data_IF_359023483629
#
_entry.id   IF_359023483629
#
_cell.length_a   1.000
_cell.length_b   1.000
_cell.length_c   1.000
_cell.angle_alpha   90.00
_cell.angle_beta   90.00
_cell.angle_gamma   90.00
#
_symmetry.space_group_name_H-M   'P 1'
#
loop_
_entity.id
_entity.type
_entity.pdbx_description
1 polymer ?
#
# COMPACT_ATOMS: atom_id res chain seq x y z
N UNK A 1 -79.27 15.64 146.44
CA UNK A 1 -79.11 16.46 145.13
C UNK A 1 -77.81 15.82 144.19
N UNK A 2 -77.07 16.07 145.13
CA UNK A 2 -75.88 16.36 144.72
C UNK A 2 -74.70 15.11 143.88
N UNK A 3 -75.07 13.84 144.51
CA UNK A 3 -74.71 12.51 143.68
C UNK A 3 -75.08 11.91 142.73
N UNK A 4 -76.34 12.26 142.76
CA UNK A 4 -76.93 12.17 141.17
C UNK A 4 -76.74 13.18 139.97
N UNK A 5 -76.34 14.26 140.12
CA UNK A 5 -75.52 15.24 139.68
C UNK A 5 -74.40 14.82 138.83
N UNK A 6 -73.38 14.57 140.33
CA UNK A 6 -71.89 13.93 140.17
C UNK A 6 -71.73 12.64 139.24
N UNK A 7 -72.92 11.86 139.40
CA UNK A 7 -72.62 10.29 138.77
C UNK A 7 -73.62 11.31 137.44
N UNK A 8 -74.01 11.81 136.92
CA UNK A 8 -74.58 12.09 135.58
C UNK A 8 -73.29 12.77 134.97
N UNK A 9 -72.27 14.03 135.50
CA UNK A 9 -71.41 14.48 134.61
C UNK A 9 -70.11 13.32 134.53
N UNK A 10 -70.16 12.44 135.79
CA UNK A 10 -69.09 11.25 135.23
C UNK A 10 -69.06 10.51 134.31
N UNK A 11 -71.05 9.94 133.67
CA UNK A 11 -71.37 9.24 132.84
C UNK A 11 -70.94 10.14 131.10
N UNK A 12 -71.52 11.49 131.35
CA UNK A 12 -71.18 12.20 129.91
C UNK A 12 -69.89 12.33 129.78
N UNK A 13 -68.46 12.15 131.09
CA UNK A 13 -67.15 12.10 130.91
C UNK A 13 -66.96 11.12 130.35
N UNK A 14 -67.34 9.75 130.80
CA UNK A 14 -67.31 8.58 130.31
C UNK A 14 -67.72 8.15 128.66
N UNK A 15 -68.93 9.40 128.36
CA UNK A 15 -69.32 8.98 127.07
C UNK A 15 -68.34 9.78 126.04
N UNK A 16 -68.12 10.77 126.63
CA UNK A 16 -67.03 11.54 126.18
C UNK A 16 -65.30 11.04 125.65
N UNK A 17 -64.84 10.20 126.80
CA UNK A 17 -63.66 9.58 126.44
C UNK A 17 -64.02 8.33 125.29
N UNK A 18 -65.25 7.27 125.57
CA UNK A 18 -65.30 6.32 124.58
C UNK A 18 -65.52 7.11 123.11
N UNK A 19 -66.10 8.20 123.09
CA UNK A 19 -65.96 8.60 121.75
C UNK A 19 -64.85 9.20 121.50
N UNK A 20 -64.09 10.00 121.82
CA UNK A 20 -62.70 9.94 121.74
C UNK A 20 -61.75 8.94 121.71
N UNK A 21 -61.92 7.70 121.95
CA UNK A 21 -61.25 6.63 122.06
C UNK A 21 -61.34 6.05 121.13
N UNK A 22 -62.54 5.75 120.29
CA UNK A 22 -63.24 5.72 118.86
C UNK A 22 -62.66 6.30 117.79
N UNK A 23 -62.73 7.94 118.38
CA UNK A 23 -62.31 8.80 117.34
C UNK A 23 -60.76 8.87 116.54
N UNK A 24 -60.10 8.59 117.94
CA UNK A 24 -58.42 8.16 118.02
C UNK A 24 -57.96 6.77 117.17
N UNK A 25 -58.98 5.91 117.69
CA UNK A 25 -58.65 3.99 116.68
C UNK A 25 -59.06 4.60 115.42
N UNK A 26 -60.38 4.89 114.64
CA UNK A 26 -60.32 5.45 113.50
C UNK A 26 -59.26 5.92 112.47
N UNK A 27 -58.92 7.33 113.59
CA UNK A 27 -57.49 7.91 113.09
C UNK A 27 -56.19 7.72 112.72
N UNK A 28 -56.15 6.37 113.66
CA UNK A 28 -54.91 5.55 114.24
C UNK A 28 -54.82 4.87 112.61
N UNK A 29 -56.02 3.93 112.33
CA UNK A 29 -56.51 3.20 111.28
C UNK A 29 -56.00 3.73 110.29
N UNK A 30 -57.04 5.14 110.01
CA UNK A 30 -56.48 5.78 108.80
C UNK A 30 -55.04 6.37 108.50
N UNK A 31 -54.24 6.33 109.58
CA UNK A 31 -52.88 6.78 109.66
C UNK A 31 -52.39 5.47 109.09
N UNK A 32 -52.56 4.48 109.86
CA UNK A 32 -51.74 3.17 109.25
C UNK A 32 -52.35 2.85 107.62
N UNK A 33 -53.24 3.17 107.63
CA UNK A 33 -53.54 2.78 105.77
C UNK A 33 -52.74 3.74 104.99
N UNK A 34 -52.68 5.26 105.30
CA UNK A 34 -52.28 5.99 104.74
C UNK A 34 -50.82 5.65 104.63
N UNK A 35 -49.96 5.70 105.68
CA UNK A 35 -48.55 5.03 105.98
C UNK A 35 -48.39 3.86 105.12
N UNK A 36 -48.95 2.76 105.00
CA UNK A 36 -49.31 1.56 104.19
C UNK A 36 -49.33 1.96 102.68
N UNK A 37 -50.24 3.19 102.36
CA UNK A 37 -50.56 3.37 100.70
C UNK A 37 -48.84 4.37 100.46
N UNK A 38 -48.43 5.40 101.31
CA UNK A 38 -47.16 5.60 101.56
C UNK A 38 -45.98 4.90 101.12
N UNK A 39 -46.04 4.03 101.81
CA UNK A 39 -44.76 3.24 101.96
C UNK A 39 -44.62 1.69 100.53
N UNK A 40 -46.44 1.66 100.15
CA UNK A 40 -46.66 1.15 98.97
C UNK A 40 -46.26 1.83 97.45
N UNK A 41 -46.15 3.23 97.88
CA UNK A 41 -46.38 4.35 96.62
C UNK A 41 -44.56 4.46 96.28
N UNK A 42 -43.86 4.76 97.39
CA UNK A 42 -42.33 4.72 97.72
C UNK A 42 -42.04 3.52 97.25
N UNK A 43 -42.28 2.36 97.67
CA UNK A 43 -41.18 1.26 97.13
C UNK A 43 -42.30 1.02 95.22
N UNK A 44 -43.21 1.30 94.83
CA UNK A 44 -43.20 1.37 93.04
C UNK A 44 -43.00 2.18 92.63
N UNK A 45 -42.48 4.12 92.99
CA UNK A 45 -41.98 4.27 92.74
C UNK A 45 -39.96 4.37 92.91
N UNK A 46 -39.34 3.15 93.84
CA UNK A 46 -38.25 2.98 93.48
C UNK A 46 -38.17 2.11 92.46
N UNK A 47 -39.38 0.98 92.42
CA UNK A 47 -39.11 -0.22 91.51
C UNK A 47 -38.74 0.50 89.92
N UNK A 48 -40.32 1.51 89.66
CA UNK A 48 -39.97 2.14 88.23
C UNK A 48 -38.80 2.67 88.26
N UNK A 49 -37.83 3.12 89.01
CA UNK A 49 -36.98 3.92 88.81
C UNK A 49 -35.78 3.04 88.39
N UNK A 50 -35.61 1.70 89.19
CA UNK A 50 -35.05 0.78 89.02
C UNK A 50 -34.71 0.32 87.20
N UNK A 51 -35.87 0.45 86.79
CA UNK A 51 -36.73 -0.20 85.86
C UNK A 51 -36.80 0.82 84.61
N UNK A 52 -36.43 2.25 85.01
CA UNK A 52 -36.01 3.06 83.90
C UNK A 52 -34.48 3.42 83.97
N UNK A 53 -33.78 3.31 84.61
CA UNK A 53 -32.72 3.53 85.01
C UNK A 53 -32.35 1.85 83.67
N UNK A 54 -32.59 0.92 84.39
CA UNK A 54 -32.07 -0.20 83.28
C UNK A 54 -32.35 -0.20 82.16
N UNK A 55 -33.49 0.56 81.65
CA UNK A 55 -34.37 0.61 80.00
C UNK A 55 -33.34 2.14 79.52
N UNK A 56 -32.77 2.87 80.49
CA UNK A 56 -32.08 3.76 79.93
C UNK A 56 -30.65 3.19 78.89
N UNK A 57 -30.07 2.34 80.05
CA UNK A 57 -29.21 1.73 79.92
C UNK A 57 -28.76 1.16 78.68
N UNK A 58 -30.09 -0.23 78.46
CA UNK A 58 -30.22 -0.99 77.37
C UNK A 58 -30.59 0.12 76.28
N UNK A 59 -31.25 1.16 76.20
CA UNK A 59 -31.28 2.26 75.10
C UNK A 59 -29.87 2.52 74.82
N UNK A 60 -29.09 3.03 75.54
CA UNK A 60 -28.00 3.77 75.18
C UNK A 60 -26.30 2.40 74.54
N UNK A 61 -26.85 1.69 74.95
CA UNK A 61 -26.09 0.29 74.48
C UNK A 61 -26.72 0.18 73.12
N UNK A 62 -28.20 0.01 72.93
CA UNK A 62 -28.66 0.04 71.33
C UNK A 62 -28.42 1.37 70.55
N UNK A 63 -27.91 2.58 70.96
CA UNK A 63 -27.75 4.07 70.29
C UNK A 63 -26.71 3.44 69.76
N UNK A 64 -25.50 3.12 70.86
CA UNK A 64 -24.01 3.03 70.46
C UNK A 64 -24.17 1.63 69.60
N UNK A 65 -24.64 0.87 69.70
CA UNK A 65 -24.39 0.01 68.41
C UNK A 65 -25.11 0.12 66.85
N UNK A 66 -26.35 1.20 66.91
CA UNK A 66 -26.99 1.56 65.24
C UNK A 66 -26.11 2.64 65.19
N UNK A 67 -25.27 3.71 66.42
CA UNK A 67 -24.29 4.14 65.74
C UNK A 67 -23.09 4.00 65.24
N UNK A 68 -22.59 2.73 65.32
CA UNK A 68 -21.71 1.94 64.92
C UNK A 68 -21.82 1.49 63.53
N UNK A 69 -22.86 0.62 63.28
CA UNK A 69 -23.68 -0.04 62.34
C UNK A 69 -23.80 1.57 61.21
N UNK A 70 -24.35 2.62 61.71
CA UNK A 70 -24.26 3.46 60.85
C UNK A 70 -23.32 3.78 60.19
N UNK A 71 -22.46 4.35 61.05
CA UNK A 71 -20.85 4.75 60.13
C UNK A 71 -20.10 3.43 59.76
N UNK A 72 -20.57 2.19 60.03
CA UNK A 72 -19.75 1.33 58.65
C UNK A 72 -20.89 0.99 57.64
N UNK A 73 -21.80 1.16 57.73
CA UNK A 73 -23.06 1.27 56.28
C UNK A 73 -22.34 2.46 55.56
N UNK A 74 -22.02 3.95 56.17
CA UNK A 74 -21.42 5.18 55.37
C UNK A 74 -20.39 4.75 54.80
N UNK A 75 -19.53 4.20 55.40
CA UNK A 75 -18.66 3.93 54.55
C UNK A 75 -18.13 2.83 53.47
N UNK A 76 -19.37 1.81 54.03
CA UNK A 76 -19.81 0.93 52.37
C UNK A 76 -20.24 1.48 51.51
N UNK A 77 -21.03 1.97 51.57
CA UNK A 77 -21.81 3.56 50.55
C UNK A 77 -21.31 4.01 50.12
N UNK A 78 -19.73 4.57 50.84
CA UNK A 78 -19.12 5.66 49.91
C UNK A 78 -18.15 4.48 49.07
N UNK A 79 -17.55 3.21 49.38
CA UNK A 79 -16.90 2.51 48.81
C UNK A 79 -17.71 2.08 47.60
N UNK A 80 -19.08 1.87 47.74
CA UNK A 80 -19.64 1.04 46.79
C UNK A 80 -19.95 2.36 45.64
N UNK A 81 -20.16 3.93 46.15
CA UNK A 81 -20.55 4.90 44.85
C UNK A 81 -19.07 4.88 44.42
N UNK A 82 -17.83 4.79 44.53
CA UNK A 82 -16.47 4.71 44.17
C UNK A 82 -16.41 3.88 43.09
N UNK A 83 -16.89 2.52 43.37
CA UNK A 83 -16.91 1.26 42.67
C UNK A 83 -17.50 1.40 41.49
N UNK A 84 -19.09 2.10 41.78
CA UNK A 84 -19.95 2.55 40.89
C UNK A 84 -19.36 3.61 39.64
N UNK A 85 -19.24 4.38 40.25
CA UNK A 85 -18.19 5.37 39.57
C UNK A 85 -16.86 5.30 38.32
N UNK A 86 -16.06 4.03 38.97
CA UNK A 86 -15.21 3.65 38.57
C UNK A 86 -15.20 2.41 37.04
N UNK A 87 -16.82 1.87 37.32
CA UNK A 87 -17.67 0.38 36.42
C UNK A 87 -18.18 1.47 35.36
N UNK A 88 -18.80 3.12 35.67
CA UNK A 88 -19.26 3.98 34.46
C UNK A 88 -18.84 4.23 33.97
N UNK A 89 -17.16 4.93 34.33
CA UNK A 89 -16.41 5.04 33.51
C UNK A 89 -15.96 4.52 33.06
N UNK A 90 -15.23 3.17 33.28
CA UNK A 90 -14.91 1.66 32.29
C UNK A 90 -15.93 1.66 31.22
N UNK A 91 -17.11 1.43 32.07
CA UNK A 91 -18.02 1.10 30.79
C UNK A 91 -18.20 2.45 29.50
N UNK A 92 -17.85 4.12 29.67
CA UNK A 92 -17.52 4.69 28.80
C UNK A 92 -16.36 4.52 28.12
N UNK A 93 -15.37 4.30 28.59
CA UNK A 93 -14.61 4.07 27.75
C UNK A 93 -14.39 2.64 26.84
N UNK A 94 -15.04 1.88 27.00
CA UNK A 94 -15.48 0.28 26.39
C UNK A 94 -16.51 0.36 25.22
N UNK A 95 -17.36 1.34 25.57
CA UNK A 95 -18.27 1.95 24.75
C UNK A 95 -17.27 2.95 23.57
N UNK A 96 -16.99 3.90 23.66
CA UNK A 96 -16.13 4.44 22.69
C UNK A 96 -14.81 3.26 22.11
N UNK A 97 -14.00 2.74 22.77
CA UNK A 97 -13.74 1.62 22.06
C UNK A 97 -14.05 0.87 21.14
N UNK A 98 -15.58 0.14 21.80
CA UNK A 98 -16.54 -0.60 20.53
C UNK A 98 -16.99 0.00 18.94
N UNK A 99 -17.17 1.48 19.85
CA UNK A 99 -17.27 2.60 17.89
C UNK A 99 -16.21 2.55 17.52
N UNK A 100 -15.00 2.75 17.85
CA UNK A 100 -13.85 3.01 17.00
C UNK A 100 -13.71 1.66 16.34
N UNK A 101 -13.59 0.62 17.07
CA UNK A 101 -13.35 -0.92 16.94
C UNK A 101 -14.61 -1.28 15.54
N UNK A 102 -15.63 -1.06 15.29
CA UNK A 102 -16.70 -0.89 14.49
C UNK A 102 -16.42 -0.29 13.30
N UNK A 103 -16.05 1.02 14.02
CA UNK A 103 -15.32 2.23 12.26
C UNK A 103 -14.22 1.40 11.46
N UNK A 104 -13.29 0.93 12.47
CA UNK A 104 -12.53 0.13 11.63
C UNK A 104 -12.21 -1.05 10.79
N UNK A 105 -13.72 -1.94 11.65
CA UNK A 105 -13.51 -3.24 11.06
C UNK A 105 -14.57 -2.77 9.87
N UNK A 106 -15.32 -2.01 9.70
CA UNK A 106 -16.40 -1.18 8.28
C UNK A 106 -15.10 -0.54 7.71
N UNK A 107 -14.24 0.17 7.52
CA UNK A 107 -13.09 0.50 7.03
C UNK A 107 -12.44 -0.75 6.31
N UNK A 108 -11.88 -1.48 7.18
CA UNK A 108 -11.12 -2.36 6.35
C UNK A 108 -12.39 -3.47 5.62
N UNK A 109 -13.41 -3.58 5.97
CA UNK A 109 -14.82 -4.26 5.48
C UNK A 109 -14.51 -3.51 3.83
N UNK A 110 -14.92 -2.29 4.21
CA UNK A 110 -14.75 -1.52 2.58
C UNK A 110 -13.72 -1.87 1.86
N UNK A 111 -12.44 -1.79 2.87
CA UNK A 111 -11.34 -1.85 1.83
C UNK A 111 -11.08 -3.47 1.41
N UNK A 112 -11.91 -4.42 1.24
CA UNK A 112 -11.95 -6.03 1.34
C UNK A 112 -12.64 -5.78 0.09
N UNK A 113 -14.15 -5.10 0.49
CA UNK A 113 -14.63 -4.79 -1.23
C UNK A 113 -14.26 -4.14 -2.28
N UNK A 114 -13.58 -3.44 -2.33
CA UNK A 114 -12.85 -2.31 -2.84
C UNK A 114 -11.61 -3.04 -3.52
N UNK A 115 -11.15 -3.36 -2.60
CA UNK A 115 -9.79 -4.98 -3.49
C UNK A 115 -10.66 -5.71 -4.73
N UNK A 116 -11.98 -6.15 -4.04
CA UNK A 116 -12.58 -6.96 -5.23
C UNK A 116 -12.41 -8.24 -4.83
N UNK A 117 -12.67 -9.02 -5.79
CA UNK A 117 -12.66 -10.76 -5.72
C UNK A 117 -11.43 -11.01 -6.65
N UNK A 118 -10.28 -10.92 -5.32
CA UNK A 118 -9.01 -11.70 -5.50
C UNK A 118 -9.13 -12.79 -6.18
N UNK A 119 -10.04 -13.79 -6.38
CA UNK A 119 -9.95 -14.49 -7.27
C UNK A 119 -10.38 -13.96 -8.92
N UNK A 120 -10.67 -13.29 -9.40
CA UNK A 120 -10.64 -12.63 -10.28
C UNK A 120 -9.44 -11.83 -10.61
N UNK A 121 -8.47 -11.02 -9.94
CA UNK A 121 -7.50 -10.59 -10.22
C UNK A 121 -6.62 -12.16 -10.07
N UNK A 122 -6.75 -12.96 -9.18
CA UNK A 122 -5.78 -14.36 -9.79
C UNK A 122 -5.86 -14.67 -11.10
N UNK A 123 -7.72 -15.12 -11.30
CA UNK A 123 -7.63 -15.32 -12.71
C UNK A 123 -7.57 -14.46 -13.86
N UNK A 124 -6.86 -13.14 -13.80
CA UNK A 124 -6.13 -12.43 -14.57
C UNK A 124 -5.37 -12.38 -14.88
N UNK A 125 -4.02 -12.50 -13.61
CA UNK A 125 -3.10 -13.00 -13.34
C UNK A 125 -2.37 -14.53 -14.10
N UNK A 126 -3.67 -15.59 -14.16
CA UNK A 126 -3.03 -16.92 -14.86
C UNK A 126 -3.34 -16.61 -16.43
N UNK A 127 -4.18 -15.96 -16.59
CA UNK A 127 -4.66 -15.72 -18.16
C UNK A 127 -3.41 -14.46 -18.77
N UNK A 128 -2.86 -13.76 -18.12
CA UNK A 128 -1.99 -12.88 -18.44
C UNK A 128 -0.62 -13.83 -18.47
N UNK A 129 -0.52 -14.49 -17.55
CA UNK A 129 0.56 -15.60 -17.68
C UNK A 129 0.48 -16.50 -18.71
N UNK A 130 -0.55 -17.01 -19.10
CA UNK A 130 -0.44 -17.63 -20.19
C UNK A 130 -0.35 -16.61 -21.68
N UNK A 131 -0.87 -15.60 -21.91
CA UNK A 131 -0.77 -15.01 -22.25
C UNK A 131 0.69 -14.16 -23.14
N UNK A 132 1.57 -14.02 -21.93
CA UNK A 132 2.94 -13.80 -21.65
C UNK A 132 3.91 -15.15 -22.16
N UNK A 133 3.50 -16.31 -21.77
CA UNK A 133 3.74 -17.58 -22.55
C UNK A 133 3.91 -17.53 -23.93
N UNK A 134 2.80 -17.19 -24.54
CA UNK A 134 2.62 -17.17 -26.25
C UNK A 134 3.27 -16.54 -26.97
N UNK A 135 3.12 -15.11 -26.23
CA UNK A 135 3.72 -13.81 -26.64
C UNK A 135 5.14 -14.06 -26.90
N UNK A 136 5.69 -14.77 -25.79
CA UNK A 136 7.25 -15.42 -25.74
C UNK A 136 7.47 -16.07 -26.75
N UNK A 137 6.30 -17.07 -26.65
CA UNK A 137 6.47 -17.95 -28.13
C UNK A 137 6.56 -17.53 -29.78
N UNK A 138 5.68 -16.72 -29.82
CA UNK A 138 5.66 -15.78 -30.69
C UNK A 138 6.48 -15.52 -31.28
N UNK A 139 7.60 -14.42 -30.32
CA UNK A 139 8.84 -13.50 -30.23
C UNK A 139 9.54 -14.26 -30.59
N UNK A 140 9.57 -15.62 -29.82
CA UNK A 140 11.04 -16.29 -30.55
C UNK A 140 11.34 -16.60 -31.91
N UNK A 141 9.69 -17.26 -32.51
CA UNK A 141 9.22 -17.86 -33.65
C UNK A 141 9.72 -17.15 -34.83
N UNK A 142 9.09 -15.35 -34.39
CA UNK A 142 9.48 -14.16 -35.49
C UNK A 142 10.76 -14.24 -35.29
N UNK A 143 11.51 -13.96 -34.26
CA UNK A 143 13.05 -13.53 -34.48
C UNK A 143 13.87 -14.93 -35.04
N UNK A 144 13.42 -16.02 -35.42
CA UNK A 144 14.22 -16.99 -35.82
C UNK A 144 13.78 -16.90 -37.69
N UNK A 145 12.77 -16.51 -37.23
CA UNK A 145 12.19 -15.81 -39.19
C UNK A 145 12.96 -15.04 -39.30
N UNK A 146 13.33 -13.94 -38.90
CA UNK A 146 14.35 -12.48 -38.98
C UNK A 146 15.54 -13.11 -39.26
N UNK A 147 15.80 -14.19 -38.57
CA UNK A 147 17.54 -14.15 -38.37
C UNK A 147 17.81 -15.05 -39.92
N UNK A 148 16.48 -16.01 -40.30
CA UNK A 148 16.56 -16.90 -41.75
C UNK A 148 16.52 -15.66 -42.75
N UNK A 149 15.64 -15.45 -42.73
CA UNK A 149 15.35 -13.64 -43.74
C UNK A 149 17.20 -13.17 -43.94
N UNK A 150 17.28 -12.61 -42.96
CA UNK A 150 18.55 -12.09 -42.69
C UNK A 150 19.66 -12.26 -43.37
N UNK A 151 19.75 -14.08 -43.53
CA UNK A 151 20.98 -15.03 -43.89
C UNK A 151 20.99 -15.23 -45.37
N UNK A 152 19.78 -15.31 -45.58
CA UNK A 152 18.99 -15.04 -47.12
C UNK A 152 19.34 -13.78 -47.60
N UNK A 153 19.09 -12.95 -47.64
CA UNK A 153 19.40 -11.63 -47.57
C UNK A 153 20.83 -11.45 -47.81
N UNK A 154 21.73 -11.74 -46.92
CA UNK A 154 22.85 -11.49 -46.89
C UNK A 154 24.14 -12.70 -47.95
N UNK A 155 23.07 -13.59 -48.21
CA UNK A 155 23.11 -14.67 -49.47
C UNK A 155 23.07 -14.24 -50.76
N UNK A 156 22.31 -14.22 -50.41
CA UNK A 156 21.78 -12.67 -52.56
C UNK A 156 22.68 -12.17 -52.57
N UNK A 157 22.57 -10.96 -51.45
CA UNK A 157 23.45 -10.01 -52.01
C UNK A 157 24.88 -10.18 -52.13
N UNK A 158 25.51 -11.45 -51.67
CA UNK A 158 26.79 -11.93 -52.01
C UNK A 158 27.28 -12.35 -53.37
N UNK A 159 25.37 -13.02 -53.85
CA UNK A 159 25.46 -13.60 -55.24
C UNK A 159 25.49 -12.07 -56.31
N UNK A 160 24.60 -11.44 -55.36
CA UNK A 160 24.66 -10.18 -56.79
C UNK A 160 25.93 -9.83 -57.05
N UNK A 161 26.86 -9.70 -55.99
CA UNK A 161 27.85 -8.96 -56.06
C UNK A 161 28.93 -9.69 -56.89
N UNK A 162 28.89 -11.28 -56.66
CA UNK A 162 29.51 -12.22 -57.81
C UNK A 162 29.46 -11.82 -59.32
N UNK A 163 28.22 -11.92 -59.31
CA UNK A 163 27.39 -11.60 -60.53
C UNK A 163 27.85 -10.37 -61.48
N UNK A 164 27.67 -9.01 -60.53
CA UNK A 164 28.12 -7.48 -60.89
C UNK A 164 29.95 -7.86 -61.10
N UNK A 165 30.25 -7.95 -60.46
CA UNK A 165 31.81 -8.41 -60.30
C UNK A 165 32.33 -9.13 -61.76
N UNK A 166 31.34 -10.40 -62.13
CA UNK A 166 31.63 -11.25 -63.21
C UNK A 166 31.17 -10.13 -64.26
N UNK A 167 30.29 -9.66 -64.54
CA UNK A 167 29.82 -9.23 -65.48
C UNK A 167 30.80 -7.56 -65.68
N UNK A 168 31.24 -7.08 -64.70
CA UNK A 168 31.83 -5.86 -64.86
C UNK A 168 33.29 -6.20 -65.33
N UNK A 169 33.73 -7.64 -65.04
CA UNK A 169 35.36 -8.24 -65.67
C UNK A 169 34.78 -8.28 -67.45
N UNK A 170 33.37 -8.79 -67.46
CA UNK A 170 33.25 -9.06 -68.84
C UNK A 170 33.30 -7.83 -69.72
N UNK A 171 32.31 -6.42 -69.24
CA UNK A 171 32.41 -5.48 -70.00
C UNK A 171 33.92 -5.31 -70.15
N UNK A 172 34.59 -5.11 -68.98
CA UNK A 172 36.03 -4.79 -69.38
C UNK A 172 37.46 -5.47 -70.39
N UNK A 173 36.75 -6.72 -70.84
CA UNK A 173 37.43 -7.12 -71.66
C UNK A 173 38.68 -8.30 -71.18
N UNK A 174 38.74 -8.42 -70.20
CA UNK A 174 39.46 -9.08 -68.65
C UNK A 174 39.35 -10.63 -69.28
N UNK A 175 40.46 -10.98 -70.28
CA UNK A 175 40.63 -12.25 -70.58
C UNK A 175 41.32 -13.21 -69.55
N UNK A 176 41.13 -14.25 -68.88
CA UNK A 176 41.82 -15.12 -67.61
C UNK A 176 43.15 -15.21 -68.69
N UNK A 177 44.27 -14.99 -67.65
CA UNK A 177 45.88 -15.47 -67.86
C UNK A 177 45.97 -16.74 -68.85
N UNK A 178 45.51 -17.68 -68.26
CA UNK A 178 45.84 -19.23 -68.34
C UNK A 178 44.75 -19.47 -69.97
N UNK A 179 44.51 -17.94 -70.71
CA UNK A 179 43.54 -18.64 -71.38
C UNK A 179 44.53 -18.34 -73.06
N UNK A 180 44.07 -20.07 -74.15
CA UNK A 180 44.30 -20.18 -75.51
C UNK A 180 43.31 -20.30 -76.25
N UNK A 181 43.04 -19.57 -77.24
CA UNK A 181 42.39 -20.11 -78.50
C UNK A 181 43.71 -20.25 -79.90
N UNK A 182 42.21 -20.94 -80.72
CA UNK A 182 43.02 -20.39 -82.01
C UNK A 182 42.13 -19.88 -83.28
N UNK A 183 43.46 -19.38 -84.05
CA UNK A 183 42.81 -18.83 -85.66
C UNK A 183 41.90 -19.77 -86.11
N UNK A 184 40.64 -19.61 -85.89
CA UNK A 184 39.98 -20.96 -86.94
C UNK A 184 39.52 -20.63 -88.45
N UNK A 185 39.67 -19.13 -88.56
CA UNK A 185 39.93 -18.54 -90.30
C UNK A 185 40.40 -17.34 -89.98
N UNK A 186 41.56 -16.82 -91.34
CA UNK A 186 41.71 -15.76 -91.24
C UNK A 186 41.34 -14.87 -92.17
N UNK A 187 41.02 -13.76 -92.63
CA UNK A 187 40.60 -12.34 -93.77
C UNK A 187 41.58 -11.57 -93.87
N UNK A 188 42.40 -11.89 -94.93
CA UNK A 188 43.67 -10.42 -94.58
C UNK A 188 43.40 -9.52 -95.78
N UNK A 189 42.07 -9.54 -96.26
CA UNK A 189 41.65 -8.42 -97.06
C UNK A 189 40.53 -7.56 -96.15
N UNK A 190 40.47 -7.76 -95.25
CA UNK A 190 39.36 -7.34 -93.82
C UNK A 190 40.53 -7.01 -92.92
N UNK A 191 41.44 -7.77 -92.80
CA UNK A 191 42.30 -7.36 -91.19
C UNK A 191 41.64 -8.05 -90.02
N UNK A 192 40.70 -8.99 -90.11
CA UNK A 192 40.31 -9.70 -88.96
C UNK A 192 40.45 -11.40 -89.27
N UNK A 193 40.30 -11.73 -88.09
CA UNK A 193 40.43 -13.04 -87.73
C UNK A 193 39.08 -13.85 -86.77
N UNK A 194 38.95 -15.05 -86.77
CA UNK A 194 37.71 -15.51 -86.57
C UNK A 194 38.55 -16.68 -85.51
N UNK A 195 38.22 -16.94 -83.91
CA UNK A 195 38.62 -17.49 -83.24
C UNK A 195 37.92 -18.21 -82.78
N UNK A 196 38.30 -20.22 -82.52
CA UNK A 196 37.71 -21.17 -82.09
C UNK A 196 36.99 -21.25 -80.78
N UNK A 197 36.75 -19.81 -80.10
CA UNK A 197 36.16 -19.66 -79.07
C UNK A 197 35.74 -18.35 -78.84
N UNK A 198 34.58 -18.37 -78.26
CA UNK A 198 33.99 -17.44 -77.93
C UNK A 198 33.12 -16.99 -76.66
N UNK A 199 32.33 -16.12 -76.05
CA UNK A 199 31.78 -15.84 -74.65
C UNK A 199 32.08 -16.88 -73.89
N UNK A 200 31.08 -17.92 -73.92
CA UNK A 200 31.27 -19.42 -72.78
C UNK A 200 32.49 -19.84 -72.50
N UNK A 201 33.53 -19.34 -73.78
CA UNK A 201 35.16 -20.17 -74.01
C UNK A 201 36.00 -19.02 -72.91
N UNK A 202 35.52 -17.90 -72.47
CA UNK A 202 36.24 -16.91 -71.70
C UNK A 202 36.43 -15.97 -72.93
N UNK A 203 36.63 -15.51 -73.71
CA UNK A 203 36.70 -14.48 -75.20
C UNK A 203 35.57 -13.49 -74.54
N UNK A 204 35.47 -12.13 -74.47
CA UNK A 204 34.95 -10.81 -74.31
C UNK A 204 35.52 -9.94 -75.23
N UNK A 205 34.16 -9.34 -75.36
CA UNK A 205 34.38 -8.02 -76.74
C UNK A 205 35.28 -7.30 -75.65
N UNK A 206 36.30 -6.04 -76.78
CA UNK A 206 37.27 -5.16 -76.78
C UNK A 206 38.69 -5.96 -75.61
N UNK A 207 38.58 -7.33 -75.91
CA UNK A 207 40.06 -7.95 -75.13
C UNK A 207 41.24 -7.71 -76.18
N UNK A 208 42.07 -7.12 -75.51
CA UNK A 208 43.45 -7.42 -76.30
C UNK A 208 43.99 -9.21 -76.06
N UNK A 209 44.36 -9.39 -77.30
CA UNK A 209 44.91 -10.95 -77.40
C UNK A 209 45.93 -10.97 -78.31
N UNK A 210 47.17 -11.82 -78.46
CA UNK A 210 48.23 -11.64 -79.14
C UNK A 210 47.98 -13.20 -79.68
N UNK A 211 47.94 -13.34 -81.33
CA UNK A 211 49.07 -14.25 -82.28
C UNK A 211 49.98 -15.12 -81.54
N UNK A 212 50.39 -15.61 -81.17
CA UNK A 212 51.66 -16.63 -80.98
C UNK A 212 51.65 -17.94 -81.73
N UNK A 213 53.10 -18.37 -82.41
CA UNK A 213 53.45 -19.40 -82.88
C UNK A 213 54.62 -19.45 -82.47
N UNK A 214 54.71 -20.61 -81.97
CA UNK A 214 55.90 -21.32 -81.05
C UNK A 214 56.01 -20.31 -80.13
N UNK A 215 57.06 -19.66 -79.56
CA UNK A 215 57.43 -18.54 -78.64
C UNK A 215 57.08 -17.15 -79.15
N UNK A 216 57.09 -16.66 -80.76
CA UNK A 216 57.00 -15.27 -81.08
C UNK A 216 55.50 -14.54 -81.26
N UNK A 217 55.46 -13.99 -80.77
CA UNK A 217 54.65 -12.73 -81.49
C UNK A 217 54.22 -12.47 -82.47
N UNK A 218 53.26 -12.42 -82.89
CA UNK A 218 53.25 -12.47 -84.70
C UNK A 218 52.53 -11.30 -84.84
N UNK A 219 51.31 -11.09 -84.30
CA UNK A 219 50.63 -10.00 -84.29
C UNK A 219 49.35 -9.50 -83.28
N UNK A 220 48.85 -8.82 -82.81
CA UNK A 220 48.05 -8.27 -81.57
C UNK A 220 46.67 -7.76 -82.36
N UNK A 221 45.39 -9.29 -81.85
CA UNK A 221 44.23 -8.49 -82.19
C UNK A 221 43.42 -7.87 -80.80
N UNK A 222 42.44 -7.04 -81.49
CA UNK A 222 41.11 -6.77 -80.68
C UNK A 222 40.15 -7.33 -80.95
N UNK A 223 39.21 -7.96 -79.73
CA UNK A 223 38.12 -8.52 -80.13
C UNK A 223 36.77 -7.90 -80.23
N UNK A 224 35.99 -7.47 -81.53
CA UNK A 224 35.31 -6.93 -81.78
C UNK A 224 33.86 -7.10 -81.16
N UNK A 225 33.71 -8.74 -81.58
CA UNK A 225 32.04 -9.03 -80.95
C UNK A 225 32.65 -10.74 -80.87
N UNK A 226 31.87 -11.22 -80.20
CA UNK A 226 31.80 -12.24 -79.26
C UNK A 226 30.61 -13.30 -79.99
N UNK A 227 30.49 -14.11 -80.10
CA UNK A 227 29.49 -15.33 -80.56
C UNK A 227 29.65 -16.36 -78.87
N UNK A 228 28.49 -16.74 -78.68
CA UNK A 228 28.57 -18.53 -78.00
C UNK A 228 29.90 -19.13 -77.74
N UNK A 229 30.41 -19.37 -79.19
CA UNK A 229 31.07 -20.28 -79.81
C UNK A 229 32.67 -19.55 -80.05
N UNK A 230 32.27 -19.03 -81.13
CA UNK A 230 33.33 -18.07 -81.60
C UNK A 230 33.11 -16.72 -81.60
N UNK A 231 34.37 -15.68 -81.77
CA UNK A 231 34.57 -14.58 -81.59
C UNK A 231 35.03 -14.01 -82.97
N UNK A 232 34.93 -13.11 -83.47
CA UNK A 232 35.22 -12.09 -84.31
C UNK A 232 36.56 -10.52 -83.64
N UNK A 233 37.74 -10.89 -84.32
CA UNK A 233 38.82 -10.34 -83.57
C UNK A 233 39.39 -9.25 -84.74
N UNK A 234 39.45 -7.86 -84.46
CA UNK A 234 40.17 -6.93 -85.94
C UNK A 234 41.90 -7.33 -85.58
N UNK A 235 42.54 -7.10 -86.22
CA UNK A 235 44.03 -7.12 -86.31
C UNK A 235 44.79 -5.36 -86.05
N UNK A 236 45.27 -5.40 -84.86
CA UNK A 236 45.37 -3.95 -84.74
C UNK A 236 46.64 -3.64 -85.71
N UNK A 237 46.89 -2.40 -86.58
CA UNK A 237 47.31 -2.23 -87.66
C UNK A 237 48.56 -1.91 -87.06
N UNK A 238 49.55 -2.15 -87.90
CA UNK A 238 51.51 -2.16 -87.62
C UNK A 238 51.39 -3.28 -86.20
N UNK A 239 51.23 -3.85 -85.92
CA UNK A 239 50.86 -5.33 -84.59
C UNK A 239 51.25 -6.42 -85.53
N UNK A 240 51.51 -6.70 -86.76
CA UNK A 240 52.00 -7.77 -87.52
C UNK A 240 53.62 -7.64 -87.58
N UNK A 241 54.35 -8.30 -87.12
CA UNK A 241 55.78 -8.90 -86.92
C UNK A 241 56.12 -8.81 -89.26
N UNK A 242 57.06 -7.79 -88.76
CA UNK A 242 58.12 -7.71 -90.27
C UNK A 242 58.27 -9.32 -90.84
N UNK A 243 57.49 -8.80 -92.26
CA UNK A 243 57.61 -10.67 -93.36
C UNK A 243 57.03 -11.75 -92.68
N UNK A 244 56.11 -11.32 -91.68
CA UNK A 244 55.04 -12.38 -91.17
C UNK A 244 53.49 -12.16 -91.52
N UNK A 245 52.88 -13.60 -91.61
CA UNK A 245 51.72 -13.15 -91.92
C UNK A 245 50.48 -14.60 -90.65
N UNK A 246 49.19 -13.98 -90.66
CA UNK A 246 48.54 -14.76 -89.55
C UNK A 246 48.04 -15.86 -90.32
N UNK A 247 48.22 -17.47 -89.94
CA UNK A 247 47.48 -18.34 -90.44
C UNK A 247 46.81 -19.52 -89.72
N UNK A 248 46.21 -19.71 -90.30
CA UNK A 248 44.78 -20.85 -89.63
C UNK A 248 45.77 -21.85 -88.70
N UNK A 249 45.06 -21.61 -87.22
CA UNK A 249 45.51 -22.64 -86.15
C UNK A 249 46.50 -22.06 -85.48
N UNK A 250 47.12 -21.03 -85.54
CA UNK A 250 48.34 -20.16 -84.70
C UNK A 250 47.10 -19.93 -83.62
N UNK A 251 48.14 -19.98 -82.36
CA UNK A 251 48.19 -19.91 -80.91
C UNK A 251 47.32 -18.33 -80.57
N UNK A 252 46.46 -18.47 -80.35
CA UNK A 252 46.04 -16.99 -79.51
C UNK A 252 46.07 -16.59 -78.20
N UNK A 253 46.64 -15.91 -77.11
CA UNK A 253 46.53 -15.76 -75.88
C UNK A 253 46.33 -14.52 -75.22
N UNK A 254 45.30 -14.09 -73.83
CA UNK A 254 45.73 -13.06 -73.23
C UNK A 254 46.89 -12.34 -73.47
N UNK A 255 46.90 -11.07 -74.08
CA UNK A 255 47.75 -9.91 -74.32
C UNK A 255 48.36 -10.00 -72.94
N UNK A 256 50.22 -9.39 -72.90
CA UNK A 256 50.71 -9.36 -71.35
C UNK A 256 50.08 -8.06 -70.50
N UNK A 257 49.90 -6.95 -71.38
CA UNK A 257 48.75 -6.15 -70.77
C UNK A 257 47.45 -5.93 -71.44
N UNK A 258 46.12 -5.84 -71.46
CA UNK A 258 45.13 -6.04 -71.48
C UNK A 258 44.52 -4.84 -71.54
N UNK A 259 44.16 -3.46 -72.08
CA UNK A 259 44.23 -2.27 -72.42
C UNK A 259 42.81 -1.74 -70.93
N UNK A 260 42.47 -2.61 -70.55
CA UNK A 260 41.44 -2.47 -69.17
C UNK A 260 42.36 -2.46 -68.12
N UNK A 261 43.68 -3.17 -67.80
CA UNK A 261 43.97 -3.44 -66.83
C UNK A 261 44.74 -1.64 -66.21
N UNK A 262 44.89 -1.59 -67.06
CA UNK A 262 45.59 0.01 -66.66
C UNK A 262 44.56 0.99 -65.89
N UNK A 263 44.97 1.51 -64.46
CA UNK A 263 43.68 2.48 -64.13
C UNK A 263 44.50 3.99 -63.93
N UNK A 264 44.40 4.45 -65.15
CA UNK A 264 44.67 5.84 -65.06
C UNK A 264 44.89 6.12 -67.01
N UNK A 265 43.50 6.66 -67.00
CA UNK A 265 43.61 7.96 -67.80
C UNK A 265 42.32 8.39 -67.23
N UNK A 266 41.87 9.23 -65.93
CA UNK A 266 40.95 9.83 -65.65
C UNK A 266 41.47 10.76 -64.68
N UNK A 267 41.89 12.20 -65.28
CA UNK A 267 42.69 13.30 -64.51
C UNK A 267 42.39 14.70 -65.47
N UNK A 268 41.19 15.52 -65.42
CA UNK A 268 41.15 15.99 -63.60
C UNK A 268 40.89 17.57 -63.39
N UNK A 269 39.64 18.10 -62.72
CA UNK A 269 39.29 19.24 -62.07
C UNK A 269 38.79 20.38 -63.10
N UNK A 270 38.11 21.23 -62.43
CA UNK A 270 37.75 21.74 -61.38
C UNK A 270 35.84 22.66 -61.59
N UNK A 271 35.70 22.63 -60.36
CA UNK A 271 34.67 23.77 -60.21
C UNK A 271 33.42 23.35 -59.38
N UNK A 272 32.48 23.61 -58.11
CA UNK A 272 33.26 23.96 -57.25
C UNK A 272 32.48 24.37 -55.80
N UNK A 273 32.27 24.23 -55.13
CA UNK A 273 32.08 24.02 -53.45
C UNK A 273 30.86 25.60 -53.12
N UNK A 274 30.22 25.17 -51.85
CA UNK A 274 30.65 25.03 -50.75
C UNK A 274 30.04 23.60 -49.92
N UNK A 275 30.37 23.26 -48.70
CA UNK A 275 29.93 23.43 -47.69
C UNK A 275 30.88 23.26 -46.49
N UNK A 276 31.89 23.46 -45.74
CA UNK A 276 33.10 23.13 -44.48
C UNK A 276 32.35 22.39 -43.28
N UNK A 277 32.32 21.24 -42.44
CA UNK A 277 32.71 21.49 -40.94
C UNK A 277 31.42 20.28 -40.33
N UNK A 278 32.19 19.15 -39.78
CA UNK A 278 33.09 19.36 -38.93
C UNK A 278 32.83 17.26 -38.57
N UNK A 279 34.18 17.29 -37.98
CA UNK A 279 34.72 15.73 -37.42
C UNK A 279 34.18 15.37 -36.37
N UNK A 280 34.18 13.63 -36.95
CA UNK A 280 33.51 12.51 -36.28
C UNK A 280 34.59 12.28 -35.76
N UNK A 281 33.72 11.95 -34.13
CA UNK A 281 35.38 11.68 -33.17
C UNK A 281 35.27 9.95 -32.89
N UNK A 282 36.32 9.87 -32.36
CA UNK A 282 37.05 8.10 -31.78
C UNK A 282 36.38 7.94 -30.41
N UNK A 283 35.77 6.73 -29.95
CA UNK A 283 36.22 6.09 -28.89
C UNK A 283 35.47 6.73 -27.81
N UNK A 284 34.56 5.81 -27.32
CA UNK A 284 34.27 5.61 -25.47
C UNK A 284 32.81 5.19 -25.34
N UNK A 285 32.84 4.10 -24.59
CA UNK A 285 31.95 3.25 -24.14
C UNK A 285 30.52 4.17 -22.92
N UNK A 286 29.76 3.81 -23.48
CA UNK A 286 28.09 4.24 -22.25
C UNK A 286 28.11 3.53 -21.59
N UNK A 287 28.41 4.16 -20.07
CA UNK A 287 28.01 3.42 -18.97
C UNK A 287 26.04 3.59 -18.32
N UNK A 288 26.43 2.56 -17.81
CA UNK A 288 24.77 2.64 -17.41
C UNK A 288 24.40 3.97 -16.42
N UNK A 289 22.84 3.94 -16.65
CA UNK A 289 22.17 4.96 -15.80
C UNK A 289 22.57 3.98 -13.82
N UNK A 290 22.92 4.28 -13.47
CA UNK A 290 22.46 4.31 -12.05
C UNK A 290 21.08 4.66 -11.21
N UNK A 291 20.80 3.20 -11.12
CA UNK A 291 19.41 3.70 -10.48
C UNK A 291 19.69 4.11 -8.92
N UNK A 292 19.64 5.35 -8.65
CA UNK A 292 20.15 5.57 -7.15
C UNK A 292 18.74 6.68 -6.81
N UNK A 293 17.74 5.88 -6.45
CA UNK A 293 17.04 6.67 -5.29
C UNK A 293 15.99 5.35 -4.91
N UNK A 294 16.11 5.06 -3.79
CA UNK A 294 15.10 3.96 -2.83
C UNK A 294 13.75 4.98 -3.17
N UNK A 295 12.52 4.27 -2.91
CA UNK A 295 11.35 5.03 -2.88
C UNK A 295 10.82 4.53 -1.95
N UNK A 296 11.46 4.15 -0.89
CA UNK A 296 11.09 3.84 0.52
C UNK A 296 12.62 4.40 1.76
N UNK A 297 13.16 5.35 1.57
CA UNK A 297 13.81 5.75 2.41
C UNK A 297 13.24 7.23 3.67
N UNK A 298 13.03 6.63 4.31
CA UNK A 298 12.76 7.57 5.90
C UNK A 298 13.73 8.82 5.97
N UNK A 299 13.44 9.72 6.34
CA UNK A 299 14.56 11.00 6.93
C UNK A 299 14.63 10.35 8.28
N UNK A 300 15.64 10.16 8.91
CA UNK A 300 15.91 10.66 10.27
C UNK A 300 16.02 12.06 10.96
N UNK A 301 15.44 12.01 12.16
CA UNK A 301 15.36 13.85 12.56
C UNK A 301 16.79 14.45 12.70
N UNK A 302 16.62 15.38 12.63
CA UNK A 302 17.13 17.43 13.44
C UNK A 302 16.77 16.94 14.16
N UNK A 303 18.14 16.97 15.36
CA UNK A 303 18.17 16.83 17.28
C UNK A 303 17.13 18.60 17.39
N UNK A 304 15.98 18.59 17.89
CA UNK A 304 15.77 19.55 18.60
C UNK A 304 15.19 19.63 20.27
N UNK A 305 15.51 20.50 21.47
CA UNK A 305 15.29 19.71 22.99
C UNK A 305 14.54 19.02 23.47
N UNK A 306 15.08 18.26 23.95
CA UNK A 306 13.40 17.55 24.92
C UNK A 306 13.27 18.60 26.28
N UNK A 307 12.43 18.94 26.20
CA UNK A 307 11.27 19.12 27.24
C UNK A 307 9.45 19.27 27.01
N UNK A 308 8.50 17.68 27.49
CA UNK A 308 7.77 17.85 27.23
C UNK A 308 7.26 16.83 28.19
N UNK A 309 7.36 17.15 29.48
CA UNK A 309 6.50 16.15 30.13
C UNK A 309 5.44 15.07 30.03
N UNK A 310 5.16 14.09 29.83
CA UNK A 310 3.82 13.39 29.56
C UNK A 310 2.54 13.65 30.63
N UNK A 311 2.72 14.03 31.62
CA UNK A 311 2.10 14.24 32.61
C UNK A 311 1.49 15.74 32.83
N UNK A 312 1.18 16.81 32.21
CA UNK A 312 1.10 18.00 32.40
C UNK A 312 -0.54 18.37 32.70
N UNK A 313 -0.78 18.97 33.80
CA UNK A 313 -1.57 19.28 34.35
C UNK A 313 -2.53 20.44 33.29
N UNK A 314 -3.95 20.75 33.40
CA UNK A 314 -4.29 21.89 32.48
C UNK A 314 -4.10 23.04 33.31
N UNK A 315 -3.45 24.09 32.17
CA UNK A 315 -2.96 25.86 32.76
C UNK A 315 -4.09 26.23 33.57
N UNK A 316 -4.09 27.31 35.05
CA UNK A 316 -4.72 27.74 35.43
C UNK A 316 -5.01 29.24 34.52
N UNK A 317 -6.32 29.08 34.73
CA UNK A 317 -7.02 30.37 34.00
C UNK A 317 -7.34 31.25 35.03
N UNK A 318 -6.75 32.98 34.90
CA UNK A 318 -6.36 34.04 35.62
C UNK A 318 -7.17 34.28 36.21
N UNK A 319 -7.51 34.53 37.64
CA UNK A 319 -8.51 34.75 39.01
C UNK A 319 -9.43 35.96 38.46
N UNK A 320 -10.86 35.83 38.66
CA UNK A 320 -11.32 37.25 38.56
C UNK A 320 -12.41 37.35 39.99
N UNK A 321 -12.54 37.82 40.61
CA UNK A 321 -13.20 38.26 42.22
C UNK A 321 -13.96 37.26 42.84
N UNK A 322 -13.98 36.86 44.12
CA UNK A 322 -14.62 36.35 45.03
C UNK A 322 -15.85 37.46 45.33
N UNK A 323 -17.49 36.44 44.72
CA UNK A 323 -18.57 37.17 45.25
C UNK A 323 -19.88 36.28 44.77
N UNK A 324 -19.56 34.92 46.37
CA UNK A 324 -21.11 34.58 46.60
C UNK A 324 -21.18 33.39 47.41
N UNK A 325 -21.63 33.88 48.36
CA UNK A 325 -22.37 32.94 49.76
C UNK A 325 -22.59 31.40 49.78
N UNK A 326 -22.20 30.41 50.13
CA UNK A 326 -22.12 28.71 50.29
C UNK A 326 -23.78 28.31 50.84
N UNK A 327 -24.55 29.05 51.12
CA UNK A 327 -25.70 29.08 51.80
C UNK A 327 -26.83 29.61 51.39
N UNK A 328 -27.11 29.52 49.72
CA UNK A 328 -28.29 30.22 49.26
C UNK A 328 -29.68 29.58 48.65
N UNK A 329 -30.64 29.56 49.33
CA UNK A 329 -31.59 28.66 48.94
C UNK A 329 -32.00 29.13 46.98
N UNK A 330 -32.47 28.02 46.37
CA UNK A 330 -33.15 28.25 45.12
C UNK A 330 -34.01 29.35 44.84
N UNK A 331 -34.80 30.36 44.07
CA UNK A 331 -36.12 31.04 44.42
C UNK A 331 -36.87 30.14 43.44
N UNK A 332 -38.21 29.83 43.71
CA UNK A 332 -38.62 29.71 43.07
C UNK A 332 -39.78 29.90 41.50
N UNK A 333 -39.75 29.26 40.86
CA UNK A 333 -40.40 29.69 39.46
C UNK A 333 -41.80 29.28 39.85
N UNK A 334 -42.60 30.24 38.85
CA UNK A 334 -43.93 29.79 38.99
C UNK A 334 -44.78 28.90 37.45
N UNK A 335 -45.80 28.84 37.99
CA UNK A 335 -46.68 27.40 37.36
C UNK A 335 -46.43 27.52 36.02
N UNK A 336 -46.27 26.43 34.99
CA UNK A 336 -47.24 26.31 33.46
C UNK A 336 -48.13 25.31 33.97
N UNK A 337 -49.12 25.68 33.23
CA UNK A 337 -50.79 24.91 33.27
C UNK A 337 -50.61 23.40 32.12
N UNK A 338 -51.33 22.70 32.45
CA UNK A 338 -50.99 21.60 31.67
C UNK A 338 -51.66 21.38 30.63
N UNK A 339 -50.83 20.44 29.54
CA UNK A 339 -50.96 20.05 28.56
C UNK A 339 -51.24 18.23 28.55
N UNK A 340 -52.58 17.91 28.45
CA UNK A 340 -53.08 16.41 28.64
C UNK A 340 -51.83 15.14 28.43
N UNK A 341 -52.28 14.46 29.24
CA UNK A 341 -51.32 13.15 29.01
C UNK A 341 -51.87 12.07 29.84
N UNK A 342 -52.90 11.17 29.84
CA UNK A 342 -53.20 10.05 30.87
C UNK A 342 -51.94 9.05 31.13
N UNK A 343 -51.37 8.51 32.18
CA UNK A 343 -51.09 7.36 32.88
C UNK A 343 -51.16 7.63 34.31
N UNK A 344 -51.76 5.78 34.32
CA UNK A 344 -52.52 5.69 35.45
C UNK A 344 -51.49 4.78 36.13
N UNK A 345 -50.76 4.93 37.37
CA UNK A 345 -49.82 4.04 38.48
C UNK A 345 -50.46 4.59 39.45
N UNK A 346 -50.79 4.69 40.74
CA UNK A 346 -51.32 4.36 41.78
C UNK A 346 -50.10 3.22 42.57
N UNK A 347 -48.82 3.94 43.06
CA UNK A 347 -48.02 2.93 44.14
C UNK A 347 -48.18 2.62 45.71
N UNK A 348 -49.94 2.59 45.91
CA UNK A 348 -50.05 1.76 46.98
C UNK A 348 -51.02 0.81 46.36
N UNK A 349 -50.91 -0.65 46.30
CA UNK A 349 -51.70 -1.35 46.09
C UNK A 349 -52.57 -1.98 47.25
N UNK A 350 -53.75 -1.65 46.84
CA UNK A 350 -54.79 -2.65 47.72
C UNK A 350 -55.14 -3.82 46.79
N UNK A 351 -55.29 -4.74 46.73
CA UNK A 351 -55.97 -5.89 46.61
C UNK A 351 -57.37 -6.35 46.28
N UNK A 352 -57.74 -6.83 45.04
CA UNK A 352 -59.24 -7.01 44.96
C UNK A 352 -59.63 -8.01 45.91
N UNK A 353 -61.11 -8.17 46.16
CA UNK A 353 -61.64 -9.43 46.90
C UNK A 353 -62.01 -10.73 45.48
N UNK A 354 -62.00 -11.84 46.09
CA UNK A 354 -61.91 -12.95 45.87
C UNK A 354 -63.71 -13.07 45.44
N UNK A 355 -63.48 -12.75 43.86
CA UNK A 355 -65.35 -13.21 43.01
C UNK A 355 -65.39 -14.98 43.18
N UNK A 356 -66.60 -14.78 43.83
CA UNK A 356 -67.57 -16.23 43.88
C UNK A 356 -68.42 -16.16 42.25
#
# INVERSE_FOLDING_TARGET
>A
MAWKLLSILSAVCLGAACYFANANKQRLENEKTRQAAATANLKAAQDRKAEGDAAVKVKEEQYAAIQKERDADKEEVVKLAADAQEKEAALSVVKGNLEQVTTQVNAVQKQIDDAGDIEKLIAQVEKLKKDQTEAEGAVANQKQRLANVQATIAGVTGQIDKLKETEAQGRRGIVAPEFSARVAQFFPEWGFAILNKGNSQGVFANADLEVKRGKDVIARLKVRSVEQHNAIADVVPGSVAEGSSIFNGDSVVAAAQQSAADPKKGSSSTGGTPEQGAPVPDSTAPQAPAMSSDPFGAPAPAAAPMNSDPFGAPPAAPAAPMNSDPFGAPPAAPPAAPSGGAMNSDPFGAAPPPSN
#
